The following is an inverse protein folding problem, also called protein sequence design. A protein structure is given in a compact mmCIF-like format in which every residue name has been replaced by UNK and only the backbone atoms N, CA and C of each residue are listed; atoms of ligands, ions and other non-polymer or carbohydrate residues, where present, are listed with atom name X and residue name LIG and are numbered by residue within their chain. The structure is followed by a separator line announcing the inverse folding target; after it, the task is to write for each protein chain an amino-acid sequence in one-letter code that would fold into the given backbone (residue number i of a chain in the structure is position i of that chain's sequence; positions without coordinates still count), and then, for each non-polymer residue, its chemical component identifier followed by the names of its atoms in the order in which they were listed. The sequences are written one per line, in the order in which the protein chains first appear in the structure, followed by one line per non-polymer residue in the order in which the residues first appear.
data_IF_093318448384
#
_entry.id   IF_093318448384
#
_cell.length_a   1.000
_cell.length_b   1.000
_cell.length_c   1.000
_cell.angle_alpha   90.00
_cell.angle_beta   90.00
_cell.angle_gamma   90.00
#
_symmetry.space_group_name_H-M   'P 1'
#
loop_
_entity.id
_entity.type
_entity.pdbx_description
1 polymer ?
#
# COMPACT_ATOMS: atom_id res chain seq x y z
N UNK A 1 17.68 -25.59 55.05
CA UNK A 1 18.19 -25.11 53.92
C UNK A 1 17.06 -25.13 52.81
N UNK A 2 16.45 -24.76 51.97
CA UNK A 2 15.53 -25.26 51.26
C UNK A 2 16.09 -24.06 49.78
N UNK A 3 16.46 -25.08 48.77
CA UNK A 3 16.95 -24.74 47.22
C UNK A 3 15.92 -24.30 46.53
N UNK A 4 15.60 -23.17 45.90
CA UNK A 4 14.63 -22.70 45.53
C UNK A 4 14.77 -22.94 43.75
N UNK A 5 14.43 -23.46 42.88
CA UNK A 5 14.40 -23.42 41.59
C UNK A 5 13.47 -22.34 41.42
N UNK A 6 14.01 -21.46 39.92
CA UNK A 6 13.35 -20.61 39.44
C UNK A 6 13.19 -20.85 38.00
N UNK A 7 12.15 -21.30 37.36
CA UNK A 7 11.86 -21.44 36.08
C UNK A 7 11.48 -20.03 35.15
N UNK A 8 12.24 -20.05 33.94
CA UNK A 8 11.67 -19.17 32.79
C UNK A 8 12.49 -18.09 32.37
N UNK A 9 12.42 -17.70 31.09
CA UNK A 9 11.88 -18.50 30.43
C UNK A 9 12.69 -17.49 28.88
N UNK A 10 12.93 -18.70 27.41
CA UNK A 10 13.34 -18.14 26.11
C UNK A 10 11.83 -17.70 25.77
N UNK A 11 12.50 -16.47 24.80
CA UNK A 11 11.36 -16.02 24.00
C UNK A 11 12.37 -15.04 23.20
N UNK A 12 12.84 -15.07 21.84
CA UNK A 12 11.80 -16.33 20.74
C UNK A 12 12.39 -15.59 19.43
N UNK A 13 13.28 -16.30 18.83
CA UNK A 13 13.70 -15.97 17.71
C UNK A 13 12.27 -16.05 16.72
N UNK A 14 11.81 -15.20 16.16
CA UNK A 14 10.76 -15.99 15.02
C UNK A 14 11.05 -14.98 13.58
N UNK A 15 12.10 -15.69 12.97
CA UNK A 15 12.30 -15.90 11.39
C UNK A 15 10.76 -16.10 11.31
N UNK A 16 10.44 -15.58 10.16
CA UNK A 16 9.11 -16.20 9.26
C UNK A 16 9.39 -15.75 8.01
N UNK A 17 10.51 -15.43 6.88
CA UNK A 17 10.11 -16.51 5.97
C UNK A 17 8.94 -16.47 5.68
N UNK A 18 8.26 -15.50 4.46
CA UNK A 18 7.05 -15.52 3.43
C UNK A 18 7.63 -15.01 2.05
N UNK A 19 8.15 -15.92 1.34
CA UNK A 19 8.47 -15.55 -0.24
C UNK A 19 6.81 -15.14 -0.62
N UNK A 20 6.70 -14.88 -2.01
CA UNK A 20 5.30 -14.35 -2.78
C UNK A 20 5.07 -15.60 -3.01
N UNK A 21 3.41 -15.94 -2.95
CA UNK A 21 2.84 -16.91 -3.43
C UNK A 21 1.97 -15.99 -4.79
N UNK A 22 2.52 -16.42 -6.40
CA UNK A 22 1.77 -16.01 -7.36
C UNK A 22 0.69 -16.53 -7.66
N UNK A 23 -0.36 -16.73 -7.50
CA UNK A 23 -2.00 -17.76 -7.22
C UNK A 23 -2.33 -16.90 -7.95
N UNK A 24 -2.17 -16.93 -9.63
CA UNK A 24 -3.01 -16.74 -10.71
C UNK A 24 -4.23 -16.94 -10.62
N UNK A 25 -5.70 -16.64 -10.37
CA UNK A 25 -7.08 -16.23 -11.38
C UNK A 25 -7.92 -15.63 -10.84
N UNK A 26 -8.08 -14.43 -11.04
CA UNK A 26 -9.29 -13.66 -11.17
C UNK A 26 -8.90 -12.92 -12.29
N UNK A 27 -10.05 -13.19 -13.27
CA UNK A 27 -10.48 -12.75 -14.01
C UNK A 27 -10.37 -11.24 -14.89
N UNK A 28 -10.05 -11.40 -16.02
CA UNK A 28 -9.85 -10.65 -17.28
C UNK A 28 -11.10 -9.61 -17.25
N UNK A 29 -11.63 -9.37 -16.74
CA UNK A 29 -12.85 -7.96 -16.73
C UNK A 29 -11.34 -6.84 -17.01
N UNK A 30 -11.65 -6.03 -18.16
CA UNK A 30 -10.97 -4.86 -18.28
C UNK A 30 -11.48 -3.63 -17.47
N UNK A 31 -10.59 -3.81 -16.26
CA UNK A 31 -11.10 -2.83 -15.44
C UNK A 31 -10.24 -1.92 -16.21
N UNK A 32 -10.60 -0.74 -16.55
CA UNK A 32 -10.47 0.64 -16.36
C UNK A 32 -9.34 1.15 -15.38
N UNK A 33 -9.23 0.45 -14.28
CA UNK A 33 -8.14 1.30 -13.18
C UNK A 33 -7.06 1.52 -12.76
N UNK A 34 -6.43 2.06 -12.15
CA UNK A 34 -5.27 2.83 -12.19
C UNK A 34 -4.36 1.44 -12.34
N UNK A 35 -3.30 1.23 -13.38
CA UNK A 35 -2.42 0.02 -13.34
C UNK A 35 -1.67 -0.42 -12.02
N UNK A 36 -0.78 0.69 -11.48
CA UNK A 36 -0.27 0.32 -10.67
C UNK A 36 -0.09 1.64 -9.58
N UNK A 37 -0.47 1.45 -8.14
CA UNK A 37 -0.39 2.62 -6.97
C UNK A 37 0.76 2.36 -5.91
N UNK A 38 1.10 3.30 -5.12
CA UNK A 38 2.12 3.35 -4.25
C UNK A 38 1.20 3.65 -3.20
N UNK A 39 1.20 2.70 -1.98
CA UNK A 39 0.49 2.44 -0.73
C UNK A 39 1.67 2.99 0.29
N UNK A 40 1.60 4.34 1.06
CA UNK A 40 2.77 4.94 1.83
C UNK A 40 2.46 4.67 2.96
N UNK A 41 3.31 4.32 3.98
CA UNK A 41 2.83 4.34 5.65
C UNK A 41 1.96 2.49 5.91
N UNK A 42 0.71 3.07 6.59
CA UNK A 42 -0.13 2.25 7.34
C UNK A 42 0.74 0.59 7.77
N UNK A 43 -0.01 -0.37 8.46
CA UNK A 43 0.42 -1.30 9.10
C UNK A 43 0.88 -2.49 8.20
N UNK A 44 2.11 -2.80 8.07
CA UNK A 44 2.37 -4.12 8.24
C UNK A 44 1.46 -5.03 7.50
N UNK A 45 1.05 -5.46 9.30
CA UNK A 45 -0.24 -6.35 9.25
C UNK A 45 -1.34 -6.82 8.15
N UNK A 46 -1.56 -5.55 7.31
CA UNK A 46 -2.92 -5.20 6.66
C UNK A 46 -2.33 -5.51 5.02
N UNK A 47 -1.11 -5.27 4.91
CA UNK A 47 -0.59 -4.95 3.24
C UNK A 47 -0.66 -6.64 2.42
N UNK A 48 -0.93 -7.35 3.42
CA UNK A 48 -1.33 -8.67 2.42
C UNK A 48 -2.48 -8.79 1.59
N UNK A 49 -3.55 -7.90 2.70
CA UNK A 49 -5.27 -7.77 2.42
C UNK A 49 -5.37 -6.56 1.31
N UNK A 50 -4.93 -5.51 1.71
CA UNK A 50 -4.77 -4.46 0.65
C UNK A 50 -3.83 -5.10 -0.91
N UNK A 51 -3.09 -5.76 -0.89
CA UNK A 51 -2.42 -6.39 -2.06
C UNK A 51 -3.50 -7.40 -2.49
N UNK A 52 -4.44 -7.91 -1.73
CA UNK A 52 -5.39 -9.10 -2.46
C UNK A 52 -6.52 -7.87 -3.13
N UNK A 53 -6.58 -7.31 -2.38
CA UNK A 53 -7.70 -5.89 -2.82
C UNK A 53 -7.54 -5.74 -4.26
N UNK A 54 -6.26 -4.58 -4.16
CA UNK A 54 -5.24 -4.24 -5.42
C UNK A 54 -5.37 -5.32 -6.91
N UNK A 55 -4.90 -7.02 -6.66
CA UNK A 55 -5.24 -7.77 -7.11
C UNK A 55 -6.36 -8.08 -8.03
N UNK A 56 -7.50 -7.69 -6.79
CA UNK A 56 -8.88 -7.95 -6.92
C UNK A 56 -9.50 -6.58 -8.20
N UNK A 57 -8.52 -5.71 -8.03
CA UNK A 57 -8.47 -4.63 -9.11
C UNK A 57 -8.12 -4.33 -10.45
N UNK A 58 -7.29 -5.69 -10.83
CA UNK A 58 -6.20 -5.85 -11.64
C UNK A 58 -5.35 -4.68 -11.43
N UNK A 59 -4.85 -4.15 -10.30
CA UNK A 59 -3.36 -3.14 -10.06
C UNK A 59 -2.84 -3.55 -9.30
N UNK A 60 -1.76 -2.98 -9.23
CA UNK A 60 -0.33 -3.86 -9.07
C UNK A 60 -0.49 -2.75 -7.71
N UNK A 61 -0.25 -3.25 -6.13
CA UNK A 61 0.42 -2.24 -5.41
C UNK A 61 1.92 -2.78 -4.76
N UNK A 62 2.50 -1.28 -4.74
CA UNK A 62 3.46 -1.08 -4.23
C UNK A 62 3.52 -0.67 -2.85
N UNK A 63 3.67 -1.12 -1.54
CA UNK A 63 3.93 -0.52 -0.10
C UNK A 63 5.11 -0.26 -0.13
N UNK A 64 5.27 0.78 0.38
CA UNK A 64 6.16 1.33 1.70
C UNK A 64 6.17 2.26 2.56
N UNK A 65 7.17 1.47 3.90
CA UNK A 65 6.43 1.86 4.69
C UNK A 65 6.74 3.20 5.64
N UNK A 66 7.05 4.19 4.52
CA UNK A 66 7.08 5.64 5.21
C UNK A 66 8.12 5.94 5.86
N UNK A 67 9.09 5.61 5.97
CA UNK A 67 10.22 6.16 6.51
C UNK A 67 10.53 5.53 7.70
N UNK A 68 10.05 4.31 8.34
CA UNK A 68 10.45 3.95 9.40
C UNK A 68 11.04 2.90 8.86
N UNK A 69 11.28 2.17 8.09
CA UNK A 69 12.21 0.60 7.63
C UNK A 69 12.85 0.79 6.70
N UNK A 70 12.67 1.75 6.00
CA UNK A 70 13.16 2.07 4.55
C UNK A 70 13.49 3.24 4.05
N UNK A 71 14.33 4.04 3.14
CA UNK A 71 14.40 5.18 2.82
C UNK A 71 13.66 5.24 2.23
N UNK A 72 13.07 6.86 2.95
CA UNK A 72 12.11 7.66 1.75
C UNK A 72 12.37 8.39 0.40
N UNK A 73 13.89 8.19 0.31
CA UNK A 73 14.21 7.98 -1.12
C UNK A 73 13.54 7.23 -2.32
N UNK A 74 13.60 5.99 -1.40
CA UNK A 74 13.14 4.98 -2.43
C UNK A 74 11.77 5.59 -2.94
N UNK A 75 10.79 6.18 -2.12
CA UNK A 75 8.97 6.84 -2.59
C UNK A 75 10.18 7.48 -4.40
N UNK A 76 10.87 8.08 -3.74
CA UNK A 76 11.26 9.13 -5.31
C UNK A 76 11.55 8.19 -6.30
N UNK A 77 12.39 6.90 -6.59
CA UNK A 77 12.18 6.09 -7.72
C UNK A 77 11.44 5.55 -7.99
N UNK A 78 10.01 5.26 -6.80
CA UNK A 78 8.96 4.37 -7.38
C UNK A 78 7.86 5.02 -8.23
N UNK A 79 7.89 6.15 -7.60
CA UNK A 79 6.65 7.43 -7.93
C UNK A 79 6.73 7.14 -9.32
N UNK A 80 7.63 7.62 -9.94
CA UNK A 80 7.25 7.58 -12.00
C UNK A 80 7.43 6.24 -12.13
N UNK A 81 7.05 5.33 -11.83
CA UNK A 81 6.36 3.49 -12.18
C UNK A 81 4.81 3.61 -11.92
N UNK A 82 5.04 4.48 -11.18
CA UNK A 82 3.37 4.39 -10.58
C UNK A 82 2.43 4.93 -10.97
N UNK A 83 0.82 5.28 -11.17
CA UNK A 83 0.00 6.00 -11.85
C UNK A 83 -0.61 6.74 -10.68
N UNK A 84 -0.25 6.14 -9.52
CA UNK A 84 -1.49 6.98 -8.17
C UNK A 84 -0.61 6.74 -7.18
N UNK A 85 -0.88 7.24 -5.77
CA UNK A 85 -0.09 7.42 -4.73
C UNK A 85 -1.51 7.37 -3.79
N UNK A 86 -1.48 6.45 -2.96
CA UNK A 86 -2.24 6.55 -1.38
C UNK A 86 -1.73 6.46 -0.40
N UNK A 87 -2.10 7.46 0.60
CA UNK A 87 -1.45 7.97 1.92
C UNK A 87 -2.36 7.87 3.43
N UNK A 88 -2.36 6.69 3.32
CA UNK A 88 -2.76 6.97 4.68
C UNK A 88 -2.45 7.97 6.43
N UNK A 89 -3.40 8.97 6.52
CA UNK A 89 -2.95 9.98 7.24
C UNK A 89 -2.94 9.74 8.72
N UNK A 90 -3.44 8.50 8.71
CA UNK A 90 -3.32 8.07 10.60
C UNK A 90 -1.95 7.74 10.70
N UNK A 91 -1.54 7.10 10.03
CA UNK A 91 -0.34 6.22 10.07
C UNK A 91 1.01 6.50 8.57
N UNK A 92 1.19 7.40 8.87
CA UNK A 92 2.25 7.70 8.00
C UNK A 92 3.31 9.59 8.65
N UNK A 93 4.23 9.28 8.33
CA UNK A 93 5.34 9.91 9.09
C UNK A 93 5.59 11.15 7.78
N UNK A 94 5.81 12.46 8.77
CA UNK A 94 5.69 13.59 8.36
C UNK A 94 6.75 13.92 7.37
N UNK A 95 7.82 13.04 7.33
CA UNK A 95 8.91 13.64 6.32
C UNK A 95 7.75 12.74 5.12
N UNK A 96 7.54 11.41 5.28
CA UNK A 96 7.57 10.82 4.14
C UNK A 96 6.11 11.23 3.73
N UNK A 97 4.72 11.98 4.40
CA UNK A 97 4.06 12.99 3.89
C UNK A 97 4.33 14.04 3.31
N UNK A 98 5.14 14.70 3.59
CA UNK A 98 5.42 16.00 2.62
C UNK A 98 6.72 15.06 1.49
N UNK A 99 7.91 14.59 1.52
CA UNK A 99 8.73 13.76 0.20
C UNK A 99 7.54 13.40 -1.17
N UNK A 100 6.39 12.73 -0.25
CA UNK A 100 4.80 11.97 -1.28
C UNK A 100 4.59 12.95 -2.24
N UNK A 101 4.16 13.93 -1.30
CA UNK A 101 3.34 15.54 -1.90
C UNK A 101 4.52 16.34 -2.62
N UNK A 102 5.38 16.69 -2.35
CA UNK A 102 6.15 16.97 -3.42
C UNK A 102 6.74 16.56 -4.45
N UNK A 103 6.95 15.00 -4.56
CA UNK A 103 7.31 13.87 -5.58
C UNK A 103 6.10 13.67 -6.87
N UNK A 104 4.91 13.55 -6.00
CA UNK A 104 3.68 13.98 -6.85
C UNK A 104 3.63 14.88 -7.63
N UNK A 105 3.95 16.64 -7.16
CA UNK A 105 3.78 17.50 -7.50
C UNK A 105 5.10 17.24 -8.55
N UNK A 106 6.36 16.73 -8.40
CA UNK A 106 7.08 17.12 -9.48
C UNK A 106 6.86 16.23 -10.54
N UNK A 107 6.59 14.68 -10.67
CA UNK A 107 6.22 13.89 -11.58
C UNK A 107 4.94 13.92 -12.17
N UNK A 108 4.15 14.63 -12.05
CA UNK A 108 2.58 14.71 -12.23
C UNK A 108 1.81 13.32 -11.70
N UNK A 109 2.26 12.83 -10.96
CA UNK A 109 0.87 11.77 -10.15
C UNK A 109 0.25 12.50 -9.25
N UNK A 110 -0.98 11.53 -9.60
CA UNK A 110 -2.13 12.00 -8.43
C UNK A 110 -1.98 11.20 -7.24
N UNK A 111 -1.83 12.52 -6.21
CA UNK A 111 -1.73 11.84 -4.77
C UNK A 111 -3.21 11.91 -4.18
N UNK A 112 -3.47 10.67 -3.53
CA UNK A 112 -4.97 10.35 -3.12
C UNK A 112 -4.71 10.22 -1.37
N UNK A 113 -4.72 11.56 -0.57
CA UNK A 113 -4.62 11.30 0.82
C UNK A 113 -6.23 9.91 1.22
N UNK A 114 -6.10 9.60 1.64
CA UNK A 114 -7.14 8.20 2.65
C UNK A 114 -7.17 8.68 4.17
N UNK A 115 -8.01 8.91 4.80
CA UNK A 115 -8.60 9.27 6.02
C UNK A 115 -8.23 7.91 7.19
N UNK A 116 -8.27 7.11 6.65
CA UNK A 116 -7.33 5.69 7.32
C UNK A 116 -6.85 4.83 6.86
N UNK A 117 -5.69 4.06 7.07
CA UNK A 117 -5.12 3.06 6.44
C UNK A 117 -5.84 1.30 6.53
N UNK A 118 -7.51 1.43 6.60
CA UNK A 118 -8.22 0.41 6.60
C UNK A 118 -8.10 0.06 5.00
N UNK A 119 -8.87 -1.18 4.87
CA UNK A 119 -9.21 -2.14 3.93
C UNK A 119 -10.29 -0.92 3.04
N UNK A 120 -11.20 -0.84 3.85
CA UNK A 120 -12.47 -0.17 2.89
C UNK A 120 -12.26 0.99 2.66
N UNK A 121 -11.11 1.79 3.29
CA UNK A 121 -11.21 2.87 2.56
C UNK A 121 -10.07 2.97 1.54
N UNK A 122 -9.61 1.89 1.53
CA UNK A 122 -8.49 2.25 -0.34
C UNK A 122 -9.74 1.46 -1.44
N UNK A 123 -10.36 0.33 -0.50
CA UNK A 123 -11.59 -0.27 -1.79
C UNK A 123 -12.12 0.79 -2.42
N UNK A 124 -12.96 1.37 -1.75
CA UNK A 124 -13.65 2.68 -1.72
C UNK A 124 -12.83 4.09 -2.54
N UNK A 125 -11.62 4.16 -2.49
CA UNK A 125 -11.17 5.18 -3.33
C UNK A 125 -10.68 4.50 -4.63
N UNK A 126 -10.63 2.95 -4.64
CA UNK A 126 -10.43 2.42 -5.83
C UNK A 126 -11.65 2.22 -7.01
N UNK A 127 -12.51 1.88 -6.53
CA UNK A 127 -13.82 2.12 -6.77
C UNK A 127 -13.85 3.19 -7.69
N UNK A 128 -14.03 4.42 -6.36
CA UNK A 128 -14.23 5.57 -7.26
C UNK A 128 -13.56 6.10 -8.51
N UNK A 129 -11.98 5.79 -7.96
CA UNK A 129 -11.33 6.02 -9.36
C UNK A 129 -11.69 5.36 -10.78
N UNK A 130 -11.95 4.14 -10.95
CA UNK A 130 -12.43 3.04 -12.21
C UNK A 130 -13.60 3.74 -11.98
N UNK A 131 -14.73 4.28 -11.54
CA UNK A 131 -16.04 4.81 -11.75
C UNK A 131 -15.56 6.08 -12.60
N UNK A 132 -14.82 6.82 -12.51
CA UNK A 132 -14.31 8.27 -13.05
C UNK A 132 -13.75 7.28 -14.59
N UNK A 133 -12.62 6.32 -14.50
CA UNK A 133 -12.38 6.53 -15.62
C UNK A 133 -12.92 5.81 -16.65
N UNK A 134 -14.34 5.01 -16.16
CA UNK A 134 -15.52 4.70 -17.30
C UNK A 134 -16.26 5.80 -17.37
N UNK A 135 -16.43 6.14 -16.11
CA UNK A 135 -17.17 7.67 -17.20
C UNK A 135 -16.50 8.41 -18.32
N UNK A 136 -15.09 9.02 -18.13
CA UNK A 136 -14.23 9.49 -18.84
C UNK A 136 -14.45 9.19 -20.31
N UNK A 137 -14.35 7.79 -20.15
CA UNK A 137 -14.20 7.30 -21.49
C UNK A 137 -15.49 6.94 -22.15
N UNK A 138 -16.77 7.43 -21.46
CA UNK A 138 -18.11 7.19 -21.85
C UNK A 138 -18.62 8.50 -22.62
N UNK A 139 -17.53 9.43 -21.97
CA UNK A 139 -18.05 10.89 -22.79
C UNK A 139 -17.01 10.99 -23.78
N UNK A 140 -15.91 10.64 -23.87
CA UNK A 140 -15.26 10.52 -24.76
C UNK A 140 -15.77 9.95 -26.34
N UNK A 141 -16.72 8.82 -26.17
CA UNK A 141 -17.38 8.08 -27.43
C UNK A 141 -18.80 9.27 -27.34
#
# INVERSE_FOLDING_TARGET
MARKEKKKAERGGKQGKGAPQPEKDVAEQQLSGPKSFLYVGGRDCQVAHLRQIASNFGAELIHHDGGLREAVSRIDTVLPSVDCVFCPIDCISHDACLRVKSGCKKFGKTFIPLRNGSKSSLQRALQTMNERTLNDERRAQ
#
